data_IF_502806196127
#
_entry.id   IF_502806196127
#
_cell.length_a   1.000
_cell.length_b   1.000
_cell.length_c   1.000
_cell.angle_alpha   90.00
_cell.angle_beta   90.00
_cell.angle_gamma   90.00
#
_symmetry.space_group_name_H-M   'P 1'
#
loop_
_entity.id
_entity.type
_entity.pdbx_description
1 polymer ?
#
# COMPACT_ATOMS: atom_id res chain seq x y z
N UNK A 1 8.42 -13.38 -3.05
CA UNK A 1 6.90 -13.25 -1.90
C UNK A 1 5.69 -13.91 -2.99
N UNK A 2 4.99 -14.33 -2.80
CA UNK A 2 4.25 -15.06 -4.32
C UNK A 2 2.75 -14.49 -3.87
N UNK A 3 2.30 -14.26 -5.12
CA UNK A 3 1.17 -14.31 -5.80
C UNK A 3 0.30 -16.08 -5.99
N UNK A 4 -0.51 -15.77 -5.16
CA UNK A 4 -1.50 -17.24 -5.03
C UNK A 4 -1.59 -16.99 -6.64
N UNK A 5 -1.80 -17.95 -7.97
CA UNK A 5 -2.04 -18.17 -9.03
C UNK A 5 -1.44 -19.11 -9.77
N UNK A 6 -0.06 -18.76 -9.76
CA UNK A 6 1.08 -19.06 -10.98
C UNK A 6 1.05 -20.82 -10.72
N UNK A 7 0.60 -21.33 -11.99
CA UNK A 7 1.80 -22.39 -11.95
C UNK A 7 3.18 -22.85 -12.35
N UNK A 8 3.48 -22.86 -10.94
CA UNK A 8 4.89 -22.84 -11.06
C UNK A 8 5.99 -24.46 -11.14
N UNK A 9 6.46 -25.12 -11.62
CA UNK A 9 7.63 -26.51 -12.04
C UNK A 9 8.49 -26.15 -10.91
N UNK A 10 8.88 -27.34 -10.99
CA UNK A 10 10.22 -27.81 -10.49
C UNK A 10 11.09 -26.64 -10.64
N UNK A 11 11.21 -26.19 -12.03
CA UNK A 11 12.51 -25.40 -12.46
C UNK A 11 12.41 -24.12 -12.57
N UNK A 12 11.09 -23.56 -12.11
CA UNK A 12 11.13 -21.72 -12.49
C UNK A 12 12.22 -21.01 -11.61
N UNK A 13 13.01 -20.40 -12.11
CA UNK A 13 14.16 -19.73 -11.23
C UNK A 13 13.33 -18.51 -10.08
N UNK A 14 14.33 -18.24 -9.34
CA UNK A 14 14.22 -17.61 -8.39
C UNK A 14 13.92 -15.92 -8.47
N UNK A 15 14.12 -15.70 -9.63
CA UNK A 15 14.38 -14.37 -9.99
C UNK A 15 13.31 -13.98 -11.25
N UNK A 16 13.05 -15.07 -11.97
CA UNK A 16 11.27 -15.05 -12.56
C UNK A 16 10.70 -14.67 -11.83
N UNK A 17 10.48 -15.69 -10.48
CA UNK A 17 9.74 -15.26 -9.20
C UNK A 17 9.05 -13.90 -9.17
N UNK A 18 10.39 -13.12 -8.85
CA UNK A 18 10.94 -11.67 -8.47
C UNK A 18 10.04 -10.88 -9.36
N UNK A 19 10.25 -11.12 -10.80
CA UNK A 19 10.12 -10.07 -12.01
C UNK A 19 8.38 -10.17 -11.88
N UNK A 20 7.51 -11.56 -11.72
CA UNK A 20 6.31 -11.82 -11.33
C UNK A 20 5.60 -11.23 -10.37
N UNK A 21 6.66 -10.66 -9.22
CA UNK A 21 5.63 -10.09 -8.32
C UNK A 21 5.05 -8.86 -8.58
N UNK A 22 4.28 -8.56 -7.94
CA UNK A 22 3.29 -7.26 -8.00
C UNK A 22 4.28 -6.17 -7.07
N UNK A 23 5.03 -6.18 -6.73
CA UNK A 23 5.92 -5.25 -5.62
C UNK A 23 7.42 -6.41 -5.41
N UNK A 24 8.16 -5.42 -5.32
CA UNK A 24 9.12 -5.75 -4.41
C UNK A 24 8.86 -6.06 -3.52
N UNK A 25 9.62 -7.44 -2.70
CA UNK A 25 9.30 -7.28 -1.30
C UNK A 25 10.59 -6.80 -0.38
N UNK A 26 11.82 -6.20 -1.19
CA UNK A 26 12.72 -5.68 -0.49
C UNK A 26 12.70 -4.12 -0.37
N UNK A 27 10.98 -3.73 -0.75
CA UNK A 27 11.01 -2.05 -0.26
C UNK A 27 9.84 -2.41 0.17
N UNK A 28 9.42 -3.24 1.33
CA UNK A 28 8.76 -3.12 2.06
C UNK A 28 9.04 -2.60 3.42
N UNK A 29 8.32 -1.71 3.61
CA UNK A 29 8.91 -0.78 4.49
C UNK A 29 8.35 -0.30 6.13
N UNK A 30 6.63 -0.88 5.95
CA UNK A 30 6.22 -1.43 7.67
C UNK A 30 4.76 -2.53 7.57
N UNK A 31 4.59 -3.10 8.14
CA UNK A 31 4.14 -4.19 8.26
C UNK A 31 2.26 -3.92 9.13
N UNK A 32 1.52 -4.29 8.43
CA UNK A 32 -0.10 -4.11 9.17
C UNK A 32 -0.91 -5.18 9.53
N UNK A 33 -1.52 -5.23 10.67
CA UNK A 33 -2.27 -6.82 10.96
C UNK A 33 -3.41 -6.75 10.58
N UNK A 34 -4.13 -7.27 10.98
CA UNK A 34 -5.85 -7.68 10.53
C UNK A 34 -7.03 -6.57 10.93
N UNK A 35 -6.11 -5.79 12.36
CA UNK A 35 -7.01 -4.80 13.31
C UNK A 35 -7.00 -3.64 12.50
N UNK A 36 -5.97 -3.51 11.49
CA UNK A 36 -5.43 -2.16 11.29
C UNK A 36 -6.40 -1.53 9.76
N UNK A 37 -6.80 -0.36 9.97
CA UNK A 37 -7.95 -0.06 9.05
C UNK A 37 -7.36 1.23 8.43
N UNK A 38 -7.54 1.17 6.69
CA UNK A 38 -7.32 2.14 6.16
C UNK A 38 -8.43 2.70 6.30
N UNK A 39 -8.67 4.11 4.99
CA UNK A 39 -9.51 5.19 4.64
C UNK A 39 -9.80 6.05 6.15
N UNK A 40 -8.35 6.26 6.67
CA UNK A 40 -8.00 7.35 7.80
C UNK A 40 -8.19 8.60 7.25
N UNK A 41 -8.40 9.67 7.79
CA UNK A 41 -8.35 11.10 7.56
C UNK A 41 -6.73 11.85 7.04
N UNK A 42 -6.36 12.08 5.76
CA UNK A 42 -5.27 12.54 5.96
C UNK A 42 -5.47 14.35 6.22
N UNK A 43 -4.33 14.26 7.02
CA UNK A 43 -4.29 15.79 7.65
C UNK A 43 -4.04 16.34 6.36
N UNK A 44 -4.23 17.97 6.21
CA UNK A 44 -3.67 19.08 5.17
C UNK A 44 -3.06 20.53 5.85
N UNK A 45 -2.29 21.02 5.46
CA UNK A 45 -2.14 22.35 6.00
C UNK A 45 -2.19 23.27 5.11
N UNK A 46 -2.74 24.42 5.43
CA UNK A 46 -3.18 26.05 4.79
C UNK A 46 -1.98 26.38 4.32
N UNK A 47 -1.43 27.43 2.94
CA UNK A 47 -0.52 27.86 2.77
C UNK A 47 -1.42 28.80 1.46
N UNK A 48 -1.17 29.86 1.99
CA UNK A 48 -1.64 30.82 1.33
C UNK A 48 -2.95 30.99 0.79
N UNK A 49 -4.02 29.76 1.21
CA UNK A 49 -5.37 29.60 0.95
C UNK A 49 -5.51 28.60 -0.34
N UNK A 50 -4.40 27.56 0.21
CA UNK A 50 -4.35 26.33 -0.79
C UNK A 50 -4.08 25.53 0.41
N UNK A 51 -5.36 24.06 0.44
CA UNK A 51 -5.20 22.60 1.23
C UNK A 51 -3.82 21.99 0.58
N UNK A 52 -2.98 22.13 1.46
CA UNK A 52 -1.35 21.14 0.96
C UNK A 52 -1.59 19.84 1.86
N UNK A 53 -1.79 18.86 1.33
CA UNK A 53 -1.78 17.24 1.49
C UNK A 53 -0.46 16.71 1.18
N UNK A 54 0.02 15.84 2.23
CA UNK A 54 1.23 15.09 2.15
C UNK A 54 0.61 13.73 1.49
N UNK A 55 1.14 13.21 0.51
CA UNK A 55 0.91 11.41 0.05
C UNK A 55 2.58 10.96 0.04
N UNK A 56 2.25 10.00 0.74
CA UNK A 56 4.12 9.50 0.77
C UNK A 56 3.36 8.04 0.16
N UNK A 57 4.05 7.92 -1.03
CA UNK A 57 4.04 6.23 -1.36
C UNK A 57 4.94 5.23 -0.59
N UNK A 58 4.67 4.05 -0.69
CA UNK A 58 5.41 3.43 0.22
C UNK A 58 4.99 1.90 0.02
N UNK A 59 5.92 0.88 -0.30
CA UNK A 59 5.36 -0.57 -0.15
C UNK A 59 5.16 -1.21 1.16
N UNK A 60 4.22 -1.70 1.60
CA UNK A 60 3.52 -2.21 3.01
C UNK A 60 3.19 -3.88 2.82
N UNK A 61 2.89 -3.80 4.13
CA UNK A 61 2.95 -5.53 3.80
C UNK A 61 1.53 -5.55 4.64
N UNK A 62 0.22 -5.63 4.02
CA UNK A 62 -1.08 -5.42 5.20
C UNK A 62 -1.73 -7.18 4.82
N UNK A 63 -2.33 -7.37 6.00
CA UNK A 63 -2.97 -8.86 6.75
C UNK A 63 -4.10 -8.45 6.00
N UNK A 64 -4.73 -9.34 5.50
CA UNK A 64 -6.02 -9.43 4.65
C UNK A 64 -7.21 -10.56 5.22
N UNK A 65 -6.72 -11.72 5.87
CA UNK A 65 -7.10 -12.77 6.60
C UNK A 65 -5.64 -13.29 7.17
N UNK A 66 -6.54 -14.06 8.78
CA UNK A 66 -5.64 -14.75 9.26
C UNK A 66 -4.15 -14.95 9.33
N UNK A 67 -3.88 -15.55 7.47
CA UNK A 67 -3.01 -16.64 7.62
C UNK A 67 -2.67 -15.21 6.14
N UNK A 68 -3.16 -14.66 5.57
CA UNK A 68 -2.92 -14.26 4.43
C UNK A 68 -2.31 -12.74 4.55
N UNK A 69 -1.51 -12.45 3.96
CA UNK A 69 -0.93 -11.08 3.88
C UNK A 69 -0.34 -10.68 2.46
N UNK A 70 -0.46 -9.56 1.84
CA UNK A 70 -0.06 -9.28 0.42
C UNK A 70 0.95 -7.84 0.64
N UNK A 71 1.93 -7.65 0.01
CA UNK A 71 2.32 -6.50 -0.06
C UNK A 71 2.03 -5.91 -1.48
N UNK A 72 1.70 -4.70 -0.91
CA UNK A 72 1.28 -3.50 -1.82
C UNK A 72 1.70 -2.23 -1.56
N UNK A 73 1.55 -1.10 -3.07
CA UNK A 73 1.87 -0.19 -2.08
C UNK A 73 0.27 0.85 -2.45
N UNK A 74 0.93 1.59 -1.30
CA UNK A 74 -0.04 2.39 -0.30
C UNK A 74 0.53 4.18 -0.10
N UNK A 75 -0.45 4.99 -0.28
CA UNK A 75 -0.29 6.41 0.51
C UNK A 75 -0.63 6.00 2.22
N UNK A 76 0.73 6.56 2.70
CA UNK A 76 0.98 6.92 4.04
C UNK A 76 0.45 5.81 4.61
N UNK A 77 0.90 4.73 4.17
CA UNK A 77 0.86 3.23 5.25
C UNK A 77 -1.01 3.15 4.90
N UNK A 78 -1.98 3.29 4.18
CA UNK A 78 -2.97 2.97 4.28
C UNK A 78 -3.81 1.86 3.33
N UNK A 79 -4.37 0.92 3.61
CA UNK A 79 -5.59 0.62 2.44
C UNK A 79 -6.60 0.18 2.64
N UNK A 80 -7.44 0.13 2.37
CA UNK A 80 -7.77 1.48 1.16
C UNK A 80 -7.14 3.06 1.51
N UNK A 81 -6.27 4.13 0.79
CA UNK A 81 -5.98 5.01 0.89
C UNK A 81 -6.00 5.90 1.74
N UNK A 82 -5.61 6.77 2.56
CA UNK A 82 -5.94 7.80 3.55
C UNK A 82 -7.18 8.61 2.68
N UNK A 83 -8.21 9.43 3.53
CA UNK A 83 -9.01 10.12 3.02
C UNK A 83 -8.71 11.41 3.08
N UNK A 84 -8.96 12.16 1.72
CA UNK A 84 -8.81 13.57 1.87
C UNK A 84 -10.56 14.29 1.65
N UNK A 85 -10.58 15.26 3.06
CA UNK A 85 -11.97 15.84 2.63
C UNK A 85 -11.57 17.33 1.95
N UNK A 86 -12.14 17.77 0.96
CA UNK A 86 -11.96 18.53 0.42
C UNK A 86 -13.97 19.33 0.79
N UNK A 87 -14.08 20.31 0.76
CA UNK A 87 -15.54 21.09 -0.02
C UNK A 87 -14.77 22.06 -1.26
N UNK A 88 -16.51 22.37 -1.36
CA UNK A 88 -16.27 23.51 -2.53
C UNK A 88 -15.78 24.53 -2.42
N UNK A 89 -14.57 24.96 -3.34
CA UNK A 89 -13.94 26.49 -3.45
C UNK A 89 -13.01 26.17 -2.63
N UNK A 90 -12.51 24.91 -2.52
CA UNK A 90 -11.27 24.55 -1.77
C UNK A 90 -10.37 25.01 -2.65
N UNK A 91 -9.12 25.53 -2.78
CA UNK A 91 -8.04 24.72 -4.13
C UNK A 91 -6.55 24.25 -3.34
#
# INVERSE_FOLDING_TARGET
IMPQGMIMDRDTPADTMRDMAATDPRLVAASYGLTAKGDQDLPFRMENGIKVFELRPSVVRWQILPDVAVDAYAYNGQIPGPRIHIRQGDR
#
